data_IF_625415493532
#
_entry.id   IF_625415493532
#
_cell.length_a   1.000
_cell.length_b   1.000
_cell.length_c   1.000
_cell.angle_alpha   90.00
_cell.angle_beta   90.00
_cell.angle_gamma   90.00
#
_symmetry.space_group_name_H-M   'P 1'
#
loop_
_entity.id
_entity.type
_entity.pdbx_description
1 polymer ?
#
# COMPACT_ATOMS: atom_id res chain seq x y z
N UNK A 1 -30.76 -19.51 9.38
CA UNK A 1 -31.24 -18.41 7.96
C UNK A 1 -31.40 -17.35 8.57
N UNK A 2 -31.57 -17.04 9.71
CA UNK A 2 -31.72 -15.76 10.37
C UNK A 2 -30.43 -15.24 10.90
N UNK A 3 -29.82 -15.64 11.08
CA UNK A 3 -28.05 -15.25 11.49
C UNK A 3 -27.69 -14.98 9.85
N UNK A 4 -26.69 -13.75 10.24
CA UNK A 4 -25.67 -13.38 9.33
C UNK A 4 -24.20 -14.16 9.26
N UNK A 5 -24.36 -15.41 10.63
CA UNK A 5 -23.56 -15.84 10.71
C UNK A 5 -23.73 -17.47 11.60
N UNK A 6 -23.62 -18.60 11.26
CA UNK A 6 -24.22 -19.71 12.17
C UNK A 6 -22.93 -20.55 12.56
N UNK A 7 -22.83 -20.75 13.53
CA UNK A 7 -22.11 -21.11 14.63
C UNK A 7 -22.49 -22.61 15.06
N UNK A 8 -21.74 -23.55 14.56
CA UNK A 8 -22.10 -25.18 15.43
C UNK A 8 -21.40 -25.79 16.21
N UNK A 9 -21.26 -26.89 16.82
CA UNK A 9 -19.98 -27.55 17.23
C UNK A 9 -19.75 -28.60 16.83
N UNK A 10 -19.03 -29.39 16.82
CA UNK A 10 -18.36 -30.87 15.87
C UNK A 10 -19.08 -31.94 16.63
N UNK A 11 -20.27 -31.91 17.91
CA UNK A 11 -20.90 -32.97 18.11
C UNK A 11 -22.37 -32.73 17.80
N UNK A 12 -22.59 -31.55 16.90
CA UNK A 12 -24.05 -31.52 16.65
C UNK A 12 -24.47 -32.53 15.25
N UNK A 13 -25.72 -32.68 15.22
CA UNK A 13 -25.81 -33.43 13.96
C UNK A 13 -25.60 -32.72 12.65
N UNK A 14 -25.58 -33.20 12.04
CA UNK A 14 -24.68 -33.13 10.91
C UNK A 14 -25.86 -32.37 9.97
N UNK A 15 -26.75 -32.16 10.29
CA UNK A 15 -27.34 -31.00 9.28
C UNK A 15 -27.45 -29.57 9.87
N UNK A 16 -26.73 -29.51 11.18
CA UNK A 16 -26.44 -28.11 12.29
C UNK A 16 -25.50 -27.89 11.94
N UNK A 17 -24.26 -28.93 11.38
CA UNK A 17 -23.23 -28.75 10.94
C UNK A 17 -22.92 -28.24 9.60
N UNK A 18 -23.76 -28.73 8.04
CA UNK A 18 -23.57 -28.36 7.32
C UNK A 18 -24.41 -26.99 6.85
N UNK A 19 -25.55 -26.70 7.89
CA UNK A 19 -26.10 -25.25 7.57
C UNK A 19 -25.33 -24.29 8.55
N UNK A 20 -23.81 -23.97 9.07
CA UNK A 20 -23.39 -23.20 10.21
C UNK A 20 -21.75 -22.91 8.94
N UNK A 21 -21.33 -21.69 9.56
CA UNK A 21 -20.62 -21.08 8.84
C UNK A 21 -19.10 -21.61 9.56
N UNK A 22 -19.41 -21.78 10.77
CA UNK A 22 -17.89 -21.96 11.96
C UNK A 22 -18.55 -23.29 12.61
N UNK A 23 -17.54 -23.97 12.71
CA UNK A 23 -17.98 -25.39 13.53
C UNK A 23 -16.78 -25.45 14.68
N UNK A 24 -16.97 -25.20 15.94
CA UNK A 24 -15.98 -25.52 16.68
C UNK A 24 -15.78 -26.66 17.20
N UNK A 25 -14.82 -26.82 17.19
CA UNK A 25 -14.10 -28.22 17.30
C UNK A 25 -14.29 -28.73 19.32
N UNK A 26 -14.21 -27.57 19.91
CA UNK A 26 -14.91 -27.79 21.28
C UNK A 26 -15.90 -27.32 21.82
N UNK A 27 -16.33 -27.95 22.61
CA UNK A 27 -17.69 -27.70 23.27
C UNK A 27 -17.82 -26.64 24.64
N UNK A 28 -16.83 -25.49 24.17
CA UNK A 28 -16.75 -24.04 25.14
C UNK A 28 -16.79 -23.34 24.45
N UNK A 29 -17.33 -22.57 25.18
CA UNK A 29 -17.56 -21.01 24.81
C UNK A 29 -16.50 -20.02 25.10
N UNK A 30 -15.84 -20.59 26.34
CA UNK A 30 -14.35 -19.39 26.01
C UNK A 30 -13.88 -19.72 24.82
N UNK A 31 -13.36 -20.72 23.94
CA UNK A 31 -13.01 -20.71 22.77
C UNK A 31 -13.90 -20.14 21.62
N UNK A 32 -14.93 -19.76 21.67
CA UNK A 32 -15.72 -18.87 20.75
C UNK A 32 -15.23 -17.26 21.07
N UNK A 33 -15.13 -17.08 22.40
CA UNK A 33 -14.91 -15.82 22.70
C UNK A 33 -13.20 -15.47 22.31
N UNK A 34 -12.81 -16.48 22.58
CA UNK A 34 -10.78 -15.91 21.93
C UNK A 34 -11.14 -16.21 20.04
N UNK A 35 -11.94 -16.95 19.97
CA UNK A 35 -12.26 -16.48 18.54
C UNK A 35 -12.68 -15.35 17.69
N UNK A 36 -13.40 -14.88 18.81
CA UNK A 36 -13.73 -13.14 18.44
C UNK A 36 -12.93 -12.57 18.50
N UNK A 37 -12.09 -12.55 19.60
CA UNK A 37 -10.88 -11.40 19.91
C UNK A 37 -9.42 -11.52 18.97
N UNK A 38 -9.33 -12.59 18.58
CA UNK A 38 -8.83 -12.88 17.36
C UNK A 38 -9.05 -12.51 15.87
N UNK A 39 -10.49 -12.80 15.58
CA UNK A 39 -10.84 -12.15 14.76
C UNK A 39 -11.06 -11.11 14.73
N UNK A 40 -10.97 -10.24 15.63
CA UNK A 40 -10.98 -8.14 15.72
C UNK A 40 -9.57 -8.39 15.74
N UNK A 41 -8.44 -8.78 16.05
CA UNK A 41 -7.30 -8.51 16.07
C UNK A 41 -6.69 -8.60 14.16
N UNK A 42 -7.47 -9.77 13.96
CA UNK A 42 -7.10 -9.85 12.07
C UNK A 42 -8.05 -8.35 11.05
N UNK A 43 -8.98 -8.02 11.87
CA UNK A 43 -9.41 -7.31 11.28
C UNK A 43 -9.36 -6.12 11.33
N UNK A 44 -8.20 -5.75 12.47
CA UNK A 44 -7.45 -4.29 12.82
C UNK A 44 -6.46 -4.05 11.90
N UNK A 45 -5.39 -5.47 11.45
CA UNK A 45 -4.83 -5.84 10.96
C UNK A 45 -4.73 -5.66 9.36
N UNK A 46 -6.21 -6.20 8.80
CA UNK A 46 -6.56 -6.25 7.43
C UNK A 46 -6.69 -4.96 7.36
N UNK A 47 -7.29 -3.82 8.12
CA UNK A 47 -7.40 -2.57 7.78
C UNK A 47 -6.66 -1.35 7.79
N UNK A 48 -5.41 -2.09 8.52
CA UNK A 48 -4.42 -1.25 8.43
C UNK A 48 -3.25 -1.36 7.34
N UNK A 49 -3.62 -3.02 6.43
CA UNK A 49 -2.85 -3.33 5.50
C UNK A 49 -3.67 -2.21 4.17
N UNK A 50 -4.82 -2.13 4.58
CA UNK A 50 -6.00 -1.29 2.73
C UNK A 50 -5.37 -0.12 3.27
N UNK A 51 -5.34 0.17 4.41
CA UNK A 51 -5.30 2.03 4.05
C UNK A 51 -4.15 2.27 3.85
N UNK A 52 -2.94 1.53 4.39
CA UNK A 52 -1.42 1.81 3.84
C UNK A 52 -1.49 1.86 2.41
N UNK A 53 -2.04 0.69 1.75
CA UNK A 53 -1.22 0.11 0.65
C UNK A 53 -2.67 1.01 -0.67
N UNK A 54 -3.61 1.36 0.12
CA UNK A 54 -4.28 2.80 -0.73
C UNK A 54 -4.04 4.09 -0.86
N UNK A 55 -3.40 4.27 0.41
CA UNK A 55 -2.22 5.59 0.80
C UNK A 55 -1.35 5.68 -0.03
N UNK A 56 -0.64 4.21 -0.10
CA UNK A 56 0.87 4.44 -1.02
C UNK A 56 0.44 4.41 -2.49
N UNK A 57 -0.53 3.68 -2.94
CA UNK A 57 -0.88 3.60 -4.59
C UNK A 57 -1.36 5.08 -5.15
N UNK A 58 -1.99 5.71 -3.96
CA UNK A 58 -2.49 7.03 -4.60
C UNK A 58 -1.77 8.01 -4.35
N UNK A 59 -0.39 7.85 -3.37
CA UNK A 59 0.41 8.89 -3.52
C UNK A 59 1.47 8.58 -4.43
N UNK A 60 1.80 7.23 -4.72
CA UNK A 60 2.31 6.99 -6.76
C UNK A 60 1.89 7.61 -7.54
N UNK A 61 0.92 7.48 -7.68
CA UNK A 61 0.25 7.79 -9.10
C UNK A 61 0.08 9.00 -9.05
N UNK A 62 -0.10 9.87 -7.43
CA UNK A 62 -0.24 11.34 -7.73
C UNK A 62 0.96 12.40 -7.58
N UNK A 63 2.24 11.78 -7.51
CA UNK A 63 3.39 11.31 -7.93
C UNK A 63 3.65 11.70 -9.34
N UNK A 64 3.78 10.61 -9.95
CA UNK A 64 3.93 10.26 -11.05
C UNK A 64 2.99 10.91 -12.45
N UNK A 65 1.66 11.13 -11.58
CA UNK A 65 0.61 12.51 -12.64
C UNK A 65 1.38 13.93 -12.75
N UNK A 66 1.50 14.61 -11.12
CA UNK A 66 2.24 15.61 -11.61
C UNK A 66 3.60 15.80 -11.92
N UNK A 67 4.90 14.86 -11.82
CA UNK A 67 5.96 14.80 -12.62
C UNK A 67 6.06 14.79 -13.46
N UNK A 68 4.99 13.87 -14.63
CA UNK A 68 4.37 14.04 -15.90
C UNK A 68 4.30 14.83 -16.51
N UNK A 69 3.56 15.96 -15.76
CA UNK A 69 3.56 17.22 -16.30
C UNK A 69 4.37 18.06 -16.07
N UNK A 70 5.16 18.19 -15.29
CA UNK A 70 6.39 19.01 -15.02
C UNK A 70 8.04 18.77 -15.38
N UNK A 71 8.40 17.21 -15.89
CA UNK A 71 9.19 16.89 -16.34
C UNK A 71 8.62 16.56 -18.15
N UNK A 72 9.63 16.92 -18.62
CA UNK A 72 9.96 16.65 -20.01
C UNK A 72 10.26 14.99 -20.88
N UNK A 73 10.43 14.18 -19.67
CA UNK A 73 10.40 12.36 -19.93
C UNK A 73 9.54 11.90 -18.28
N UNK A 74 9.25 10.50 -18.82
CA UNK A 74 8.28 9.88 -18.16
C UNK A 74 9.49 9.83 -17.11
N UNK A 75 8.85 9.97 -15.29
CA UNK A 75 9.76 9.65 -14.66
C UNK A 75 10.11 8.42 -13.56
N UNK A 76 9.18 7.42 -14.18
CA UNK A 76 9.13 6.16 -13.36
C UNK A 76 8.50 5.55 -14.91
N UNK A 77 8.83 3.93 -15.38
CA UNK A 77 8.60 3.41 -15.88
C UNK A 77 8.10 2.15 -15.10
N UNK A 78 6.81 1.39 -15.82
CA UNK A 78 6.16 0.72 -15.11
C UNK A 78 7.16 -0.17 -14.72
N UNK A 79 7.80 -1.27 -15.14
CA UNK A 79 8.78 -2.22 -14.47
C UNK A 79 9.43 -1.35 -12.87
N UNK A 80 9.64 -0.27 -12.71
CA UNK A 80 10.34 0.01 -11.39
C UNK A 80 8.59 0.63 -10.81
N UNK A 81 7.65 0.37 -11.34
CA UNK A 81 6.69 0.73 -10.21
C UNK A 81 6.26 -1.00 -9.63
N UNK A 82 6.75 -1.98 -11.08
CA UNK A 82 5.88 -3.63 -10.34
C UNK A 82 7.17 -3.90 -9.10
N UNK A 83 8.64 -3.49 -9.22
CA UNK A 83 9.45 -3.49 -8.19
C UNK A 83 9.21 -2.69 -6.76
N UNK A 84 8.80 -1.63 -6.86
CA UNK A 84 8.55 -0.93 -5.59
C UNK A 84 6.76 -1.22 -5.29
N UNK A 85 5.87 -2.03 -5.56
CA UNK A 85 5.02 -2.77 -5.40
C UNK A 85 5.53 -4.20 -4.85
N UNK A 86 6.42 -4.98 -5.53
CA UNK A 86 7.05 -6.18 -4.56
C UNK A 86 7.48 -5.74 -3.56
N UNK A 87 8.44 -4.76 -3.09
CA UNK A 87 9.51 -4.64 -2.08
C UNK A 87 7.96 -3.83 -0.64
N UNK A 88 7.07 -3.52 -1.38
CA UNK A 88 6.00 -2.67 -0.66
C UNK A 88 5.53 -3.98 0.24
N UNK A 89 4.96 -5.06 -0.69
CA UNK A 89 4.12 -6.17 -0.59
C UNK A 89 4.95 -7.09 0.58
N UNK A 90 6.24 -7.42 -0.03
CA UNK A 90 7.35 -8.13 1.27
C UNK A 90 7.15 -6.91 2.60
N UNK A 91 7.22 -6.21 2.62
CA UNK A 91 7.41 -5.67 4.04
C UNK A 91 6.04 -5.69 4.60
N UNK A 92 4.80 -5.38 3.67
CA UNK A 92 3.49 -5.94 4.60
C UNK A 92 3.16 -7.18 5.25
N UNK A 93 4.28 -8.39 4.51
CA UNK A 93 4.04 -9.10 5.60
C UNK A 93 3.98 -9.40 6.51
N UNK A 94 4.97 -8.33 7.52
CA UNK A 94 5.30 -8.22 8.76
C UNK A 94 3.98 -7.76 9.85
N UNK A 95 2.52 -7.53 8.90
CA UNK A 95 1.56 -6.85 9.56
C UNK A 95 0.82 -7.49 10.53
N UNK A 96 0.49 -9.15 9.88
CA UNK A 96 -0.11 -10.02 10.77
C UNK A 96 0.81 -10.07 11.59
N UNK A 97 1.84 -9.84 12.32
CA UNK A 97 2.18 -10.04 13.46
C UNK A 97 2.22 -8.58 14.45
N UNK A 98 1.61 -7.83 13.94
CA UNK A 98 1.59 -6.32 14.26
C UNK A 98 0.24 -6.30 16.06
N UNK A 99 0.68 -5.82 16.88
CA UNK A 99 0.05 -5.74 18.09
C UNK A 99 -0.84 -4.86 17.61
N UNK A 100 -2.10 -5.17 18.22
CA UNK A 100 -3.12 -4.14 17.97
C UNK A 100 -3.40 -4.21 19.00
N UNK A 101 -4.01 -2.74 19.82
CA UNK A 101 -4.38 -1.37 20.65
C UNK A 101 -6.31 -2.23 21.62
N UNK A 102 -5.65 -2.50 22.54
CA UNK A 102 -6.86 -3.13 23.13
C UNK A 102 -8.00 -1.85 23.16
N UNK A 103 -7.54 -0.51 23.08
CA UNK A 103 -9.29 -0.21 22.14
C UNK A 103 -10.24 -0.47 20.97
N UNK A 104 -9.61 -1.39 20.37
CA UNK A 104 -9.49 -1.34 19.02
C UNK A 104 -10.06 -2.72 19.45
N UNK A 105 -9.95 -3.39 19.78
CA UNK A 105 -10.20 -4.60 19.89
C UNK A 105 -11.85 -4.66 21.29
N UNK A 106 -11.79 -3.72 22.10
CA UNK A 106 -13.16 -3.69 22.98
C UNK A 106 -14.78 -3.57 21.90
N UNK A 107 -14.39 -2.98 21.05
CA UNK A 107 -15.51 -2.94 20.17
C UNK A 107 -15.72 -3.32 18.70
N UNK A 108 -16.81 -3.65 18.67
CA UNK A 108 -17.11 -4.35 17.06
C UNK A 108 -17.07 -3.15 15.89
N UNK A 109 -16.09 -3.45 15.53
CA UNK A 109 -16.08 -2.61 14.13
C UNK A 109 -16.84 -2.78 12.78
N UNK A 110 -17.52 -1.71 12.18
CA UNK A 110 -18.06 -2.12 10.67
C UNK A 110 -17.02 -1.26 9.25
N UNK A 111 -17.34 -1.85 8.41
CA UNK A 111 -16.42 -1.64 7.46
C UNK A 111 -16.71 -0.17 7.17
N UNK A 112 -15.97 0.75 7.17
CA UNK A 112 -15.83 2.18 6.78
C UNK A 112 -15.08 2.57 5.46
N UNK A 113 -15.77 2.54 4.43
CA UNK A 113 -14.95 3.18 3.42
C UNK A 113 -14.43 4.45 3.31
N UNK A 114 -15.34 5.40 3.75
CA UNK A 114 -14.69 6.69 3.82
C UNK A 114 -13.69 6.63 4.72
N UNK A 115 -13.53 6.24 5.74
CA UNK A 115 -12.36 5.83 6.80
C UNK A 115 -11.12 5.95 5.78
N UNK A 116 -11.54 5.04 4.90
CA UNK A 116 -10.29 4.67 4.15
C UNK A 116 -9.86 5.91 2.77
N UNK A 117 -11.22 6.21 2.59
CA UNK A 117 -11.03 6.97 1.21
C UNK A 117 -10.21 8.74 2.08
N UNK A 118 -10.88 8.88 3.08
CA UNK A 118 -9.96 9.92 4.16
C UNK A 118 -8.57 9.71 4.27
N UNK A 119 -8.77 8.91 4.66
CA UNK A 119 -6.71 8.38 5.03
C UNK A 119 -5.92 8.76 3.68
N UNK A 120 -6.72 8.34 2.79
CA UNK A 120 -6.00 7.74 1.32
C UNK A 120 -5.89 9.55 0.57
N UNK A 121 -6.65 10.38 0.87
CA UNK A 121 -6.71 11.83 0.03
C UNK A 121 -5.90 12.54 1.37
N UNK A 122 -5.30 12.25 2.52
CA UNK A 122 -4.84 13.02 3.34
C UNK A 122 -3.24 12.58 3.40
N UNK A 123 -3.08 11.48 3.55
CA UNK A 123 -1.67 10.95 3.91
C UNK A 123 -1.11 10.31 2.87
N UNK A 124 -2.00 9.92 1.94
CA UNK A 124 -1.40 10.00 0.46
C UNK A 124 -0.25 11.04 -0.46
N UNK A 125 -0.71 11.92 -0.40
CA UNK A 125 0.62 13.32 -0.88
C UNK A 125 1.44 13.49 0.21
N UNK A 126 1.50 12.94 1.14
CA UNK A 126 2.55 13.43 2.29
C UNK A 126 3.62 12.30 2.09
N UNK A 127 3.37 11.20 1.18
CA UNK A 127 4.69 10.32 0.64
C UNK A 127 4.93 11.05 -0.54
N UNK A 128 4.14 11.74 -1.42
CA UNK A 128 4.69 12.54 -2.72
C UNK A 128 5.16 13.64 -2.34
N UNK A 129 5.59 14.33 -1.59
CA UNK A 129 6.74 15.04 -0.93
C UNK A 129 8.07 14.91 -1.00
N UNK A 130 8.33 13.53 -0.86
CA UNK A 130 9.59 12.82 -0.58
C UNK A 130 9.99 12.57 -2.20
N UNK A 131 9.01 11.85 -2.67
CA UNK A 131 9.10 11.90 -4.56
C UNK A 131 9.03 13.11 -4.99
N UNK A 132 8.63 14.30 -5.11
CA UNK A 132 8.98 15.29 -5.44
C UNK A 132 10.52 16.30 -4.83
N UNK A 133 10.84 15.94 -3.82
CA UNK A 133 12.10 15.92 -3.54
C UNK A 133 13.45 15.46 -4.14
N UNK A 134 12.96 14.13 -4.28
CA UNK A 134 14.05 13.52 -4.93
C UNK A 134 13.86 13.85 -6.67
N UNK A 135 12.92 14.37 -7.27
CA UNK A 135 12.45 14.76 -8.91
C UNK A 135 13.79 15.81 -8.81
N UNK A 136 13.48 17.05 -8.21
CA UNK A 136 13.83 18.00 -8.06
C UNK A 136 15.48 17.89 -7.67
N UNK A 137 15.73 17.33 -7.05
CA UNK A 137 17.54 16.91 -6.72
C UNK A 137 18.20 16.34 -7.96
N UNK A 138 17.25 15.27 -8.29
CA UNK A 138 17.39 14.49 -9.38
C UNK A 138 17.87 15.64 -10.26
N UNK A 139 16.95 15.72 -10.83
CA UNK A 139 16.87 16.92 -12.33
C UNK A 139 17.80 18.17 -12.09
N UNK A 140 17.77 18.40 -11.36
CA UNK A 140 18.51 20.28 -11.04
C UNK A 140 20.20 19.58 -10.61
N UNK A 141 19.93 19.28 -9.78
CA UNK A 141 21.59 18.58 -8.78
C UNK A 141 21.96 17.75 -9.09
N UNK A 142 21.55 16.08 -9.14
CA UNK A 142 22.01 15.42 -9.48
C UNK A 142 22.72 14.86 -11.06
N UNK A 143 21.71 15.11 -11.81
CA UNK A 143 21.68 14.64 -13.05
C UNK A 143 22.71 15.89 -13.93
N UNK A 144 22.58 17.01 -13.84
CA UNK A 144 23.39 18.01 -14.44
C UNK A 144 25.09 17.98 -13.72
N UNK A 145 25.45 17.77 -12.51
CA UNK A 145 26.56 17.55 -11.98
C UNK A 145 27.21 16.05 -12.12
N UNK A 146 26.53 15.02 -12.38
CA UNK A 146 27.23 14.07 -12.74
C UNK A 146 26.96 13.22 -13.57
N UNK A 147 25.67 13.33 -14.61
CA UNK A 147 25.65 12.59 -15.85
C UNK A 147 26.03 13.34 -16.88
N UNK A 148 25.38 14.61 -16.83
CA UNK A 148 26.04 15.74 -18.18
C UNK A 148 26.64 17.10 -17.64
N UNK A 149 27.63 16.93 -16.77
CA UNK A 149 28.58 17.68 -17.00
C UNK A 149 28.06 19.19 -16.48
N UNK A 150 26.99 19.37 -15.68
CA UNK A 150 26.55 20.94 -15.94
C UNK A 150 25.34 21.15 -16.28
N UNK A 151 24.81 20.70 -17.44
CA UNK A 151 23.71 21.11 -18.38
C UNK A 151 22.48 20.37 -18.20
N UNK A 152 21.54 20.77 -17.95
CA UNK A 152 20.30 21.09 -18.24
C UNK A 152 19.56 20.20 -19.08
N UNK A 153 18.67 19.05 -18.87
CA UNK A 153 18.01 18.14 -19.27
C UNK A 153 17.89 18.98 -20.93
N UNK A 154 16.79 19.51 -20.37
CA UNK A 154 16.18 20.40 -21.90
C UNK A 154 17.56 21.15 -22.82
N UNK A 155 18.52 21.25 -22.50
CA UNK A 155 19.62 22.25 -23.31
C UNK A 155 20.54 20.94 -23.63
N UNK A 156 20.58 19.52 -23.56
CA UNK A 156 21.39 18.71 -23.52
C UNK A 156 21.50 18.74 -25.20
N UNK A 157 20.60 18.78 -25.92
CA UNK A 157 20.90 18.60 -27.37
C UNK A 157 21.45 19.65 -28.04
N UNK A 158 21.86 21.57 -27.50
CA UNK A 158 22.50 22.45 -27.91
C UNK A 158 23.62 21.73 -27.63
N UNK A 159 24.29 21.01 -26.83
CA UNK A 159 25.53 20.94 -25.93
C UNK A 159 26.08 19.09 -26.38
N UNK A 160 25.48 18.37 -27.44
CA UNK A 160 26.35 17.22 -27.04
C UNK A 160 25.37 16.69 -28.31
N UNK A 161 26.28 15.77 -28.93
CA UNK A 161 25.73 14.95 -30.35
C UNK A 161 25.07 13.53 -29.93
N UNK A 162 24.46 13.01 -30.96
CA UNK A 162 23.91 12.37 -30.71
C UNK A 162 23.85 11.03 -29.99
N UNK A 163 25.30 10.34 -29.86
CA UNK A 163 25.63 9.39 -29.71
C UNK A 163 25.53 9.48 -27.42
N UNK A 164 26.35 10.85 -27.41
CA UNK A 164 26.02 11.10 -26.30
C UNK A 164 24.91 11.66 -25.56
N UNK A 165 24.28 12.25 -26.53
CA UNK A 165 22.66 12.81 -26.14
C UNK A 165 22.01 11.61 -25.42
N UNK A 166 22.12 10.20 -26.40
CA UNK A 166 21.43 8.72 -26.14
C UNK A 166 22.06 8.56 -24.51
N UNK A 167 23.29 8.49 -24.34
CA UNK A 167 24.18 7.99 -23.19
C UNK A 167 23.03 8.78 -21.85
N UNK A 168 23.08 10.01 -22.16
CA UNK A 168 22.70 10.83 -21.13
C UNK A 168 21.41 10.62 -20.88
N UNK A 169 20.85 10.28 -21.82
CA UNK A 169 19.41 10.41 -21.76
C UNK A 169 18.76 9.04 -20.95
N UNK A 170 19.54 7.90 -21.02
CA UNK A 170 19.67 6.42 -20.20
C UNK A 170 20.63 6.49 -19.08
N UNK A 171 20.96 7.20 -18.62
CA UNK A 171 21.73 7.62 -17.32
C UNK A 171 20.64 8.63 -16.02
N UNK A 172 19.41 9.17 -16.50
CA UNK A 172 18.34 9.90 -15.58
C UNK A 172 17.27 8.98 -15.98
#
# INVERSE_FOLDING_TARGET
KAADIGISVDTAVDVAKESADIILLEKDLMVLEQGIIEGRKTYANMIKYIKMTASSNFGNMFSVLAASALLPFLPMMSVHLIFLNLIYDLSCTAIPWDNVDEEFIAKPRKWDASSVGSFMIWIGPTSSIFDFTTYIFMYFVFCPLFVSGGVLFNDLAAHYSGAQLALMHAGR
#
